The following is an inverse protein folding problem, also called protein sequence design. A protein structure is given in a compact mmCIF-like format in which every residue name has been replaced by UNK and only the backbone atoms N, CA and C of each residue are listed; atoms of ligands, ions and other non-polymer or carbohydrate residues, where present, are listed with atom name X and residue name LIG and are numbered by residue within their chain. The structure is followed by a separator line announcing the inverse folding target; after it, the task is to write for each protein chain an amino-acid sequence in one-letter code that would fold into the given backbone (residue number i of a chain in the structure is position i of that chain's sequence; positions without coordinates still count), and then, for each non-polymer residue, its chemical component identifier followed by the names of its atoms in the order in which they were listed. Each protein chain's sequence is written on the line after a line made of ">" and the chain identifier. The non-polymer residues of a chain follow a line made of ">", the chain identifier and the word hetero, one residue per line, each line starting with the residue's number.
data_IF_845947419726
#
_entry.id   IF_845947419726
#
_cell.length_a   1.000
_cell.length_b   1.000
_cell.length_c   1.000
_cell.angle_alpha   90.00
_cell.angle_beta   90.00
_cell.angle_gamma   90.00
#
_symmetry.space_group_name_H-M   'P 1'
#
loop_
_entity.id
_entity.type
_entity.pdbx_description
1 polymer ?
#
# COMPACT_ATOMS: atom_id res chain seq x y z
N UNK A 1 -6.74 -4.08 15.82
CA UNK A 1 -7.81 -4.60 15.30
C UNK A 1 -8.63 -3.43 14.47
N UNK A 2 -8.53 -1.93 15.42
CA UNK A 2 -9.13 -0.79 14.61
C UNK A 2 -8.57 -0.89 12.77
N UNK A 3 -7.34 -0.77 12.67
CA UNK A 3 -7.44 -0.42 11.45
C UNK A 3 -7.47 -1.35 10.25
N UNK A 4 -7.12 -2.81 10.86
CA UNK A 4 -8.25 -3.81 9.86
C UNK A 4 -9.39 -3.46 9.02
N UNK A 5 -10.36 -3.33 10.46
CA UNK A 5 -11.71 -3.03 10.23
C UNK A 5 -11.99 -1.74 9.83
N UNK A 6 -10.91 -0.37 9.79
CA UNK A 6 -11.69 0.48 8.91
C UNK A 6 -10.94 0.13 7.38
N UNK A 7 -10.33 -0.71 7.14
CA UNK A 7 -9.95 -0.69 5.53
C UNK A 7 -10.75 -1.86 5.01
N UNK A 8 -11.56 -2.49 5.60
CA UNK A 8 -12.37 -3.95 5.59
C UNK A 8 -13.83 -3.31 4.88
N UNK A 9 -13.79 -1.83 5.42
CA UNK A 9 -15.26 -0.94 4.86
C UNK A 9 -14.80 -0.26 3.31
N UNK A 10 -13.99 -0.13 2.91
CA UNK A 10 -13.58 -0.15 1.84
C UNK A 10 -12.73 -0.48 0.97
N UNK A 11 -13.21 -1.75 0.33
CA UNK A 11 -12.44 -2.46 -0.39
C UNK A 11 -12.16 -2.04 -1.76
N UNK A 12 -12.52 -0.74 -2.16
CA UNK A 12 -12.22 0.00 -3.55
C UNK A 12 -11.30 1.22 -2.87
N UNK A 13 -10.42 1.03 -2.31
CA UNK A 13 -9.58 1.61 -1.23
C UNK A 13 -8.74 3.17 -3.05
N UNK A 14 -9.34 3.86 -2.98
CA UNK A 14 -8.60 5.13 -3.84
C UNK A 14 -9.48 4.94 -5.36
N UNK A 15 -10.32 3.89 -5.70
CA UNK A 15 -10.63 3.97 -7.18
C UNK A 15 -10.21 3.23 -7.84
N UNK A 16 -8.59 2.54 -7.42
CA UNK A 16 -7.74 1.64 -8.06
C UNK A 16 -8.12 0.30 -8.72
N UNK A 17 -9.03 -0.45 -7.72
CA UNK A 17 -9.55 -1.65 -8.16
C UNK A 17 -9.50 -2.08 -9.75
N UNK A 18 -10.46 -1.44 -10.76
CA UNK A 18 -10.77 -1.61 -12.06
C UNK A 18 -9.61 -1.36 -12.55
N UNK A 19 -8.90 0.00 -11.99
CA UNK A 19 -7.90 0.64 -13.55
C UNK A 19 -6.32 -0.74 -13.37
N UNK A 20 -6.27 -0.89 -11.38
CA UNK A 20 -5.45 -2.13 -11.99
C UNK A 20 -5.53 -3.51 -12.28
N UNK A 21 -7.03 -3.58 -12.47
CA UNK A 21 -7.50 -5.08 -13.31
C UNK A 21 -7.43 -5.05 -14.52
N UNK A 22 -7.59 -3.62 -15.32
CA UNK A 22 -7.34 -3.83 -16.86
C UNK A 22 -5.72 -3.59 -16.89
N UNK A 23 -4.91 -3.27 -16.48
CA UNK A 23 -3.66 -2.98 -16.42
C UNK A 23 -2.91 -4.63 -16.22
N UNK A 24 -3.27 -5.25 -15.03
CA UNK A 24 -3.05 -7.04 -15.18
C UNK A 24 -3.26 -8.05 -15.95
N UNK A 25 -4.65 -7.98 -16.36
CA UNK A 25 -5.49 -8.43 -16.92
C UNK A 25 -5.91 -10.02 -16.30
N UNK A 26 -6.22 -10.78 -16.99
CA UNK A 26 -6.90 -12.09 -16.29
C UNK A 26 -5.29 -12.71 -16.10
N UNK A 27 -5.58 -14.01 -14.54
CA UNK A 27 -5.07 -14.91 -15.23
C UNK A 27 -3.53 -14.85 -15.38
N UNK A 28 -3.73 -13.86 -14.24
CA UNK A 28 -1.55 -13.57 -14.42
C UNK A 28 -1.32 -14.20 -12.61
N UNK A 29 0.07 -14.27 -12.67
CA UNK A 29 0.81 -14.41 -11.04
C UNK A 29 1.08 -12.87 -10.53
N UNK A 30 0.75 -12.92 -9.56
CA UNK A 30 0.66 -11.19 -9.09
C UNK A 30 1.90 -11.61 -7.39
N UNK A 31 2.70 -10.89 -7.07
CA UNK A 31 3.39 -10.23 -6.11
C UNK A 31 2.79 -9.32 -5.90
N UNK A 32 2.03 -9.45 -4.41
CA UNK A 32 1.75 -8.31 -3.61
C UNK A 32 2.11 -8.02 -2.63
N UNK A 33 3.14 -6.95 -2.82
CA UNK A 33 3.92 -6.37 -1.21
C UNK A 33 3.79 -5.30 -0.46
N UNK A 34 3.57 -6.05 0.36
CA UNK A 34 2.72 -4.86 1.79
C UNK A 34 1.24 -5.07 1.47
N UNK A 35 1.18 -6.12 1.26
CA UNK A 35 -0.68 -6.78 0.67
C UNK A 35 -1.44 -6.69 1.91
N UNK A 36 -0.97 -6.10 3.55
CA UNK A 36 -1.63 -6.11 4.58
C UNK A 36 -3.00 -7.09 4.94
N UNK A 37 -4.24 -6.33 5.38
CA UNK A 37 -5.43 -6.97 5.32
C UNK A 37 -5.61 -7.37 3.96
N UNK A 38 -5.57 -7.06 2.76
CA UNK A 38 -6.01 -7.95 1.72
C UNK A 38 -7.07 -6.90 0.85
N UNK A 39 -6.88 -5.62 1.41
CA UNK A 39 -7.73 -4.80 0.67
C UNK A 39 -7.54 -4.66 -1.61
N UNK A 40 -6.22 -5.08 -1.63
CA UNK A 40 -5.98 -5.57 -3.49
C UNK A 40 -5.81 -6.62 -3.44
N UNK A 41 -5.59 -7.15 -2.54
CA UNK A 41 -5.34 -8.82 -2.60
C UNK A 41 -6.63 -9.69 -2.72
N UNK A 42 -7.50 -9.47 -2.40
CA UNK A 42 -9.26 -9.97 -2.60
C UNK A 42 -9.64 -9.67 -3.52
N UNK A 43 -9.87 -8.48 -4.20
CA UNK A 43 -10.22 -8.31 -5.77
C UNK A 43 -9.90 -9.10 -6.56
N UNK A 44 -8.13 -8.88 -6.76
CA UNK A 44 -7.53 -9.12 -7.78
C UNK A 44 -7.23 -10.95 -7.40
N UNK A 45 -7.28 -11.63 -6.39
CA UNK A 45 -7.54 -12.75 -6.45
C UNK A 45 -8.82 -14.06 -6.91
N UNK A 46 -9.69 -13.01 -7.30
CA UNK A 46 -11.30 -13.29 -8.45
C UNK A 46 -10.86 -13.43 -9.85
N UNK A 47 -9.86 -12.65 -10.23
CA UNK A 47 -8.99 -12.92 -12.04
C UNK A 47 -7.74 -13.30 -12.04
N UNK A 48 -7.03 -13.56 -11.01
CA UNK A 48 -5.96 -13.92 -11.14
C UNK A 48 -5.72 -15.46 -11.21
N UNK A 49 -4.26 -15.73 -11.60
CA UNK A 49 -4.02 -17.34 -11.52
C UNK A 49 -3.30 -17.50 -10.08
N UNK A 50 -2.83 -16.84 -9.51
CA UNK A 50 -2.27 -17.03 -8.26
C UNK A 50 -1.70 -15.79 -7.49
N UNK A 51 -1.72 -15.38 -6.45
CA UNK A 51 -1.09 -14.43 -6.01
C UNK A 51 -0.38 -15.14 -4.90
N UNK A 52 1.05 -14.16 -4.52
CA UNK A 52 1.94 -14.36 -3.55
C UNK A 52 2.04 -13.09 -2.71
N UNK A 53 0.78 -13.06 -1.66
CA UNK A 53 1.12 -12.11 -0.68
C UNK A 53 2.22 -11.78 0.78
N UNK A 54 2.88 -10.43 0.43
CA UNK A 54 3.85 -10.52 1.50
C UNK A 54 3.04 -9.54 2.34
N UNK A 55 3.10 -9.78 3.51
CA UNK A 55 2.89 -8.43 4.69
C UNK A 55 4.43 -8.69 5.76
N UNK A 56 4.92 -7.44 6.46
CA UNK A 56 5.90 -7.60 7.67
C UNK A 56 4.89 -7.91 9.18
N UNK A 57 3.38 -7.76 9.22
CA UNK A 57 2.47 -7.71 10.01
C UNK A 57 1.73 -8.80 9.98
N UNK A 58 1.89 -9.84 10.95
CA UNK A 58 1.63 -11.01 11.44
C UNK A 58 -0.36 -10.99 11.97
N UNK A 59 -0.66 -9.52 12.04
CA UNK A 59 -2.03 -9.09 12.37
C UNK A 59 -3.01 -9.28 11.20
N UNK A 60 -2.00 -7.90 9.79
CA UNK A 60 -2.60 -8.07 8.90
C UNK A 60 -2.77 -9.38 7.85
N UNK A 61 -1.97 -10.13 8.19
CA UNK A 61 -1.79 -11.55 7.40
C UNK A 61 -3.03 -12.62 7.86
N UNK A 62 -3.22 -11.90 9.25
CA UNK A 62 -4.44 -12.70 9.74
C UNK A 62 -5.80 -12.55 9.38
N UNK A 63 -5.80 -10.97 9.64
CA UNK A 63 -6.80 -10.91 8.94
C UNK A 63 -7.22 -10.76 7.11
N UNK A 64 -6.28 -10.94 6.55
CA UNK A 64 -6.32 -11.50 5.14
C UNK A 64 -6.80 -12.90 4.94
N UNK A 65 -6.35 -13.83 5.94
CA UNK A 65 -6.44 -15.02 5.93
C UNK A 65 -7.84 -15.04 5.99
N UNK A 66 -8.47 -14.89 7.34
CA UNK A 66 -10.09 -14.89 7.49
C UNK A 66 -10.75 -14.37 6.30
N UNK A 67 -10.26 -13.56 5.68
CA UNK A 67 -11.37 -12.25 4.69
C UNK A 67 -11.06 -13.66 3.28
N UNK A 68 -10.02 -14.43 2.95
CA UNK A 68 -9.71 -15.27 1.82
C UNK A 68 -10.94 -16.33 2.32
N UNK A 69 -10.66 -17.29 3.56
CA UNK A 69 -11.23 -17.73 3.84
C UNK A 69 -13.16 -18.20 3.54
N UNK A 70 -13.33 -16.40 4.16
CA UNK A 70 -15.02 -16.06 3.76
C UNK A 70 -15.65 -15.99 2.29
N UNK A 71 -14.57 -15.68 1.81
CA UNK A 71 -14.64 -14.91 0.03
C UNK A 71 -14.59 -16.60 -0.70
N UNK A 72 -14.26 -17.48 0.28
CA UNK A 72 -14.07 -19.04 -0.61
C UNK A 72 -12.21 -19.14 -1.64
N UNK A 73 -11.93 -18.08 -1.24
CA UNK A 73 -10.18 -17.46 -2.42
C UNK A 73 -9.26 -18.92 -1.44
N UNK A 74 -8.97 -19.43 -2.92
CA UNK A 74 -7.94 -20.57 -2.46
C UNK A 74 -6.57 -20.08 -3.09
N UNK A 75 -6.20 -19.41 -3.91
CA UNK A 75 -5.73 -19.01 -5.50
C UNK A 75 -3.98 -18.18 -4.36
N UNK A 76 -4.21 -17.70 -3.34
CA UNK A 76 -3.59 -16.64 -2.72
C UNK A 76 -2.75 -17.72 -1.37
N UNK A 77 -0.94 -17.70 -1.63
CA UNK A 77 -0.41 -17.66 -0.44
C UNK A 77 0.12 -16.50 0.22
N UNK A 78 0.37 -16.34 1.23
CA UNK A 78 0.43 -15.38 2.20
C UNK A 78 1.60 -15.79 2.76
N UNK A 79 2.68 -14.67 3.03
CA UNK A 79 4.31 -14.74 3.28
C UNK A 79 4.57 -14.09 4.21
N UNK A 80 4.41 -14.18 5.60
CA UNK A 80 5.02 -13.51 6.91
C UNK A 80 6.55 -13.02 6.60
N UNK A 81 6.75 -11.69 6.13
CA UNK A 81 8.20 -10.96 5.92
C UNK A 81 8.64 -9.61 5.56
N UNK A 82 9.83 -9.53 6.23
CA UNK A 82 9.85 -7.67 5.62
C UNK A 82 10.11 -7.73 4.14
N UNK A 83 9.99 -6.87 3.18
CA UNK A 83 10.09 -6.73 2.26
C UNK A 83 11.56 -6.52 1.54
N UNK A 84 12.70 -6.55 2.54
CA UNK A 84 14.19 -6.26 2.47
C UNK A 84 14.40 -7.95 2.77
N UNK A 85 13.93 -8.81 3.38
CA UNK A 85 14.37 -9.84 3.32
C UNK A 85 13.45 -11.26 2.96
N UNK A 86 12.64 -10.56 2.30
CA UNK A 86 11.88 -11.54 1.46
C UNK A 86 13.06 -12.18 -0.01
N UNK A 87 12.60 -13.42 0.36
CA UNK A 87 14.11 -14.26 -0.92
C UNK A 87 13.12 -15.26 -1.29
N UNK A 88 12.00 -15.66 -1.22
CA UNK A 88 11.14 -16.47 -1.92
C UNK A 88 10.88 -16.95 -3.58
N UNK A 89 11.40 -17.89 -4.04
CA UNK A 89 11.82 -17.22 -5.48
C UNK A 89 10.24 -17.72 -5.60
N UNK A 90 9.50 -16.56 -6.40
CA UNK A 90 8.15 -16.75 -7.35
C UNK A 90 8.42 -15.81 -8.82
N UNK A 91 7.29 -17.02 -9.82
CA UNK A 91 8.07 -16.34 -10.90
C UNK A 91 6.38 -14.96 -11.18
N UNK A 92 6.64 -14.02 -10.65
CA UNK A 92 5.67 -12.94 -11.17
C UNK A 92 5.44 -12.72 -12.07
N UNK A 93 4.16 -12.89 -13.12
CA UNK A 93 3.86 -11.51 -14.21
C UNK A 93 4.19 -10.04 -13.58
N UNK A 94 3.01 -9.85 -12.97
CA UNK A 94 3.59 -8.81 -12.30
C UNK A 94 3.32 -8.31 -10.87
N UNK A 95 4.27 -7.05 -10.14
CA UNK A 95 4.27 -6.73 -8.67
C UNK A 95 3.25 -5.43 -8.57
N UNK A 96 2.61 -5.69 -7.40
CA UNK A 96 1.69 -4.76 -7.10
C UNK A 96 2.38 -4.11 -5.80
N UNK A 97 2.53 -3.32 -5.42
CA UNK A 97 2.69 -2.16 -3.83
C UNK A 97 2.30 -1.09 -3.70
N UNK A 98 1.10 -1.25 -2.72
CA UNK A 98 -0.20 -0.01 -2.62
C UNK A 98 0.39 0.43 -1.46
N UNK A 99 0.91 1.52 -1.19
CA UNK A 99 0.98 2.14 -0.01
C UNK A 99 2.19 1.87 1.37
N UNK A 100 3.13 0.52 0.98
CA UNK A 100 3.92 -0.36 1.39
C UNK A 100 5.35 -0.13 1.90
N UNK A 101 6.14 0.90 1.02
CA UNK A 101 6.96 0.92 1.27
C UNK A 101 7.73 2.57 1.97
N UNK A 102 7.09 2.59 3.33
CA UNK A 102 7.19 3.12 3.88
C UNK A 102 8.55 3.46 4.92
N UNK A 103 9.15 2.11 4.94
CA UNK A 103 9.80 2.06 6.10
C UNK A 103 11.45 1.22 5.61
N UNK A 104 11.12 1.35 4.36
CA UNK A 104 12.45 0.52 3.59
C UNK A 104 13.62 1.58 3.60
N UNK A 105 14.67 1.07 4.55
CA UNK A 105 16.04 1.90 4.36
C UNK A 105 16.77 2.04 3.30
N UNK A 106 16.51 1.17 2.19
CA UNK A 106 17.21 0.77 1.14
C UNK A 106 16.49 0.96 -0.26
N UNK A 107 16.15 2.36 -0.25
CA UNK A 107 14.51 1.68 -1.44
C UNK A 107 15.37 1.62 -2.67
N UNK A 108 16.44 2.36 -3.41
CA UNK A 108 17.09 1.57 -4.10
C UNK A 108 16.79 0.38 -4.68
N UNK A 109 17.44 -0.64 -3.69
CA UNK A 109 17.21 -2.05 -3.75
C UNK A 109 16.28 -2.27 -3.62
N UNK A 110 15.05 -2.19 -2.76
CA UNK A 110 13.97 -2.44 -2.93
C UNK A 110 12.75 -2.30 -4.37
N UNK A 111 13.15 -1.29 -4.92
CA UNK A 111 12.53 -0.89 -6.37
C UNK A 111 13.31 -1.81 -7.21
N UNK A 112 14.93 -1.82 -7.27
CA UNK A 112 15.33 -3.00 -8.08
C UNK A 112 14.94 -4.38 -7.41
N UNK A 113 14.67 -5.03 -6.89
CA UNK A 113 13.96 -6.25 -5.92
C UNK A 113 12.64 -6.21 -6.76
N UNK A 114 11.66 -5.14 -6.37
CA UNK A 114 10.19 -5.06 -7.49
C UNK A 114 10.39 -5.37 -8.98
N UNK A 115 11.59 -4.60 -9.87
CA UNK A 115 11.65 -4.68 -10.60
C UNK A 115 11.95 -6.02 -11.19
N UNK A 116 13.36 -6.66 -10.70
CA UNK A 116 13.39 -8.15 -11.01
C UNK A 116 12.53 -9.33 -10.40
N UNK A 117 11.61 -9.23 -9.47
CA UNK A 117 10.00 -10.28 -9.81
C UNK A 117 8.94 -10.24 -10.53
N UNK A 118 9.29 -8.59 -11.31
CA UNK A 118 7.80 -8.61 -12.17
C UNK A 118 8.25 -8.97 -13.29
N UNK A 119 8.05 -9.98 -14.03
CA UNK A 119 8.42 -10.58 -15.48
C UNK A 119 7.93 -9.42 -16.63
N UNK A 120 6.48 -8.88 -16.38
CA UNK A 120 5.78 -8.33 -17.59
C UNK A 120 5.64 -6.70 -16.83
N UNK A 121 5.89 -5.93 -16.11
CA UNK A 121 6.02 -5.14 -14.76
C UNK A 121 5.47 -4.78 -13.35
N UNK A 122 5.52 -3.89 -13.24
CA UNK A 122 4.81 -3.49 -11.78
C UNK A 122 4.16 -2.34 -11.68
N UNK A 123 3.17 -2.51 -10.60
CA UNK A 123 2.39 -1.25 -10.38
C UNK A 123 2.92 -0.57 -8.89
N UNK A 124 3.28 0.49 -8.51
CA UNK A 124 3.54 1.35 -7.64
C UNK A 124 2.51 2.54 -6.90
N UNK A 125 1.82 2.40 -5.86
CA UNK A 125 0.94 3.70 -5.92
C UNK A 125 1.30 3.96 -4.39
N UNK A 126 1.44 6.04 -4.52
CA UNK A 126 2.00 6.21 -3.23
C UNK A 126 1.15 7.21 -3.21
N UNK A 127 0.05 7.34 -2.30
CA UNK A 127 -0.97 8.50 -1.88
C UNK A 127 -0.17 9.48 -1.42
N UNK A 128 -0.40 10.41 -2.02
CA UNK A 128 0.19 11.77 -1.82
C UNK A 128 -0.86 12.49 -0.74
N UNK A 129 0.63 12.59 0.22
CA UNK A 129 -0.23 13.21 1.43
C UNK A 129 -1.71 13.81 1.47
N UNK A 130 -2.12 13.87 2.69
CA UNK A 130 -4.03 14.78 2.97
C UNK A 130 -3.35 16.06 3.16
N UNK A 131 -3.73 16.61 1.92
CA UNK A 131 -3.41 18.04 2.32
C UNK A 131 -3.92 19.14 3.25
N UNK A 132 -4.84 18.50 3.89
CA UNK A 132 -5.76 19.38 5.16
C UNK A 132 -5.17 18.84 6.19
N UNK A 133 -4.43 18.26 6.39
CA UNK A 133 -3.32 18.41 7.52
C UNK A 133 -2.64 18.98 7.45
N UNK A 134 -1.52 19.07 6.66
CA UNK A 134 -0.75 20.22 6.19
C UNK A 134 -0.96 21.56 6.53
N UNK A 135 -2.13 21.68 5.83
CA UNK A 135 -2.88 23.54 6.40
C UNK A 135 -2.44 23.26 7.86
N UNK A 136 -3.38 22.66 8.45
CA UNK A 136 -3.40 22.29 9.82
C UNK A 136 -1.98 22.55 10.70
N UNK A 137 -1.09 21.78 10.00
CA UNK A 137 0.34 21.72 10.78
C UNK A 137 1.35 23.10 10.76
N UNK A 138 0.78 23.50 9.82
CA UNK A 138 2.00 24.79 9.31
C UNK A 138 0.75 25.91 10.49
N UNK A 139 -0.59 25.94 10.33
CA UNK A 139 -1.87 26.97 11.57
C UNK A 139 -1.13 26.37 12.99
N UNK A 140 -0.78 25.04 13.10
CA UNK A 140 -0.95 24.90 14.46
C UNK A 140 1.34 25.31 15.11
N UNK A 141 1.52 25.58 13.72
CA UNK A 141 2.91 25.44 13.96
C UNK A 141 3.90 24.18 14.71
N UNK A 142 3.70 23.17 13.77
CA UNK A 142 3.85 21.94 14.14
C UNK A 142 4.92 21.37 13.23
N UNK A 143 6.05 20.82 13.52
CA UNK A 143 6.95 20.35 12.94
C UNK A 143 7.05 19.38 12.52
N UNK A 144 6.97 18.96 11.17
CA UNK A 144 6.13 17.66 10.63
C UNK A 144 7.37 17.52 9.10
N UNK A 145 7.41 16.34 8.71
CA UNK A 145 8.85 16.27 7.91
C UNK A 145 7.53 15.90 6.55
N UNK A 146 7.71 17.02 5.66
CA UNK A 146 6.71 16.25 4.21
C UNK A 146 7.55 14.94 3.36
N UNK A 147 6.98 13.79 3.34
CA UNK A 147 7.28 13.30 2.56
C UNK A 147 7.53 13.09 0.73
N UNK A 148 8.41 12.86 0.49
CA UNK A 148 8.54 13.51 -0.68
C UNK A 148 8.91 12.16 -1.86
N UNK A 149 8.77 10.77 -1.15
CA UNK A 149 8.91 9.46 -1.85
C UNK A 149 8.31 9.72 -3.28
N UNK A 150 7.16 9.85 -3.78
CA UNK A 150 6.48 10.14 -4.93
C UNK A 150 7.39 10.95 -5.79
N UNK A 151 8.26 12.06 -5.29
CA UNK A 151 9.23 12.52 -6.21
C UNK A 151 10.18 11.18 -5.99
N UNK A 152 11.22 10.86 -5.51
CA UNK A 152 12.46 10.18 -5.41
C UNK A 152 12.03 8.64 -6.08
N UNK A 153 10.89 8.36 -6.24
CA UNK A 153 10.65 6.79 -6.85
C UNK A 153 10.93 6.85 -8.35
N UNK A 154 10.15 7.82 -8.59
CA UNK A 154 10.44 7.60 -10.74
C UNK A 154 11.78 7.89 -10.77
N UNK A 155 12.64 9.13 -9.94
CA UNK A 155 13.84 9.47 -10.33
C UNK A 155 14.53 8.36 -9.85
N UNK A 156 14.73 7.24 -8.95
CA UNK A 156 15.55 6.16 -8.48
C UNK A 156 15.16 5.38 -10.06
N UNK A 157 14.17 4.67 -10.76
CA UNK A 157 13.60 4.06 -11.42
C UNK A 157 14.52 5.03 -12.46
N UNK A 158 14.30 5.90 -13.18
CA UNK A 158 15.46 6.18 -13.86
C UNK A 158 16.15 5.93 -14.13
N UNK A 159 17.10 6.51 -12.97
CA UNK A 159 18.46 6.44 -12.72
C UNK A 159 18.87 5.15 -13.03
N UNK A 160 18.39 3.92 -12.56
CA UNK A 160 18.41 2.56 -13.25
C UNK A 160 18.20 1.77 -14.83
N UNK A 161 17.70 2.69 -15.38
CA UNK A 161 17.16 2.59 -16.61
C UNK A 161 16.30 2.55 -16.78
N UNK A 162 15.20 1.93 -15.54
CA UNK A 162 14.05 1.81 -15.64
C UNK A 162 12.83 3.02 -15.95
N UNK A 163 12.24 2.75 -17.23
CA UNK A 163 11.35 4.13 -17.86
C UNK A 163 10.62 3.77 -17.52
N UNK A 164 9.65 4.20 -16.20
CA UNK A 164 8.35 3.91 -15.50
C UNK A 164 7.60 5.09 -15.90
N UNK A 165 6.21 4.81 -16.00
CA UNK A 165 5.32 5.55 -16.75
C UNK A 165 4.96 6.66 -15.21
N UNK A 166 4.29 7.62 -15.01
CA UNK A 166 4.14 8.20 -14.15
C UNK A 166 2.71 8.92 -14.14
N UNK A 167 1.39 8.66 -13.30
CA UNK A 167 0.45 9.19 -13.49
C UNK A 167 -0.10 9.46 -12.18
N UNK A 168 -0.99 10.79 -12.05
CA UNK A 168 -1.97 11.04 -10.91
C UNK A 168 -3.20 10.65 -11.25
N UNK A 169 -3.87 10.40 -10.10
CA UNK A 169 -4.81 10.29 -10.21
C UNK A 169 -5.68 11.24 -8.75
N UNK A 170 -6.70 11.89 -8.84
CA UNK A 170 -7.65 12.44 -8.17
C UNK A 170 -8.27 11.40 -6.89
N UNK A 171 -8.88 11.45 -5.38
CA UNK A 171 -9.53 10.78 -4.90
C UNK A 171 -10.04 11.67 -3.51
N UNK A 172 -11.31 11.79 -4.00
CA UNK A 172 -12.28 12.19 -2.87
C UNK A 172 -12.79 11.22 -2.05
N UNK A 173 -12.22 11.48 -0.59
CA UNK A 173 -12.71 10.37 -0.02
C UNK A 173 -13.46 11.29 1.22
N UNK A 174 -14.84 11.06 1.25
CA UNK A 174 -15.97 11.52 2.01
C UNK A 174 -15.96 10.76 3.64
N UNK A 175 -15.29 11.39 4.53
CA UNK A 175 -15.21 10.83 5.56
C UNK A 175 -16.84 11.20 6.94
N UNK A 176 -17.41 10.23 7.04
CA UNK A 176 -18.73 10.12 7.78
C UNK A 176 -18.18 9.80 9.39
N UNK A 177 -18.58 10.39 10.02
CA UNK A 177 -18.73 10.42 11.64
C UNK A 177 -19.79 10.21 12.27
N UNK A 178 -20.27 9.86 13.42
CA UNK A 178 -20.99 9.53 14.21
C UNK A 178 -21.98 10.78 14.83
N UNK A 179 -20.93 11.80 14.77
CA UNK A 179 -21.17 13.16 15.69
C UNK A 179 -19.86 13.82 15.87
N UNK A 180 -19.71 14.66 16.16
CA UNK A 180 -18.68 15.86 15.99
C UNK A 180 -17.53 15.76 16.77
N UNK A 181 -17.95 15.10 18.05
CA UNK A 181 -16.88 14.21 19.48
C UNK A 181 -15.81 13.14 18.64
N UNK A 182 -16.61 12.55 17.38
CA UNK A 182 -16.17 11.26 17.18
C UNK A 182 -15.04 11.75 15.98
N UNK A 183 -15.46 12.75 15.40
CA UNK A 183 -14.51 13.32 14.34
C UNK A 183 -13.15 13.88 14.98
N UNK A 184 -13.74 14.72 16.19
CA UNK A 184 -12.32 15.14 16.74
C UNK A 184 -11.54 14.72 17.09
N UNK A 185 -11.92 13.45 17.97
CA UNK A 185 -11.23 12.33 18.25
C UNK A 185 -10.45 11.72 17.11
N UNK A 186 -10.86 10.96 16.25
CA UNK A 186 -10.01 10.68 15.17
C UNK A 186 -9.13 11.32 14.43
N UNK A 187 -9.29 12.74 14.41
CA UNK A 187 -8.08 14.02 13.72
C UNK A 187 -7.23 13.71 14.68
N UNK A 188 -7.26 13.89 16.32
CA UNK A 188 -6.34 14.28 17.13
C UNK A 188 -5.27 13.16 16.78
N UNK A 189 -6.15 11.64 17.12
CA UNK A 189 -5.26 10.36 16.84
C UNK A 189 -4.76 10.62 15.66
N UNK A 190 -5.24 10.90 14.66
CA UNK A 190 -4.31 11.04 12.99
C UNK A 190 -3.19 12.06 13.57
N UNK A 191 -3.36 12.97 13.91
CA UNK A 191 -2.50 13.72 14.17
C UNK A 191 -1.30 13.21 15.16
N UNK A 192 -1.43 13.13 16.57
CA UNK A 192 -0.46 12.52 17.11
C UNK A 192 0.39 11.41 16.16
N UNK A 193 -0.63 10.11 15.94
CA UNK A 193 0.05 9.25 14.62
C UNK A 193 1.11 9.93 14.03
N UNK A 194 1.08 11.17 13.47
CA UNK A 194 1.89 11.46 12.39
C UNK A 194 2.92 12.44 13.31
N UNK A 195 2.94 12.59 13.97
CA UNK A 195 4.20 13.25 14.95
C UNK A 195 4.48 12.34 15.18
N UNK A 196 4.22 11.33 15.80
CA UNK A 196 4.85 10.03 16.93
C UNK A 196 5.78 9.37 15.80
N UNK A 197 5.70 9.74 13.93
CA UNK A 197 6.62 8.98 13.10
C UNK A 197 7.57 9.65 12.94
N UNK A 198 7.73 11.43 13.08
CA UNK A 198 8.57 11.83 13.12
C UNK A 198 9.38 12.10 13.85
N UNK A 199 9.16 11.66 15.38
CA UNK A 199 10.43 11.73 16.47
C UNK A 199 11.03 10.41 16.77
N UNK A 200 10.60 9.25 15.82
CA UNK A 200 11.47 8.05 16.01
C UNK A 200 12.72 8.10 14.97
N UNK A 201 12.94 8.90 13.88
CA UNK A 201 14.02 9.10 13.03
C UNK A 201 15.20 9.68 13.46
N UNK A 202 16.09 9.29 14.60
CA UNK A 202 16.92 9.95 15.11
C UNK A 202 17.97 8.69 15.51
#
# INVERSE_FOLDING_TARGET
>A
PHYAERFNLYRDVYGLGDWIHEKFRENQRILDVGSGCGNFTIPMAKYSKDILAVDFSPAMLRELSISLEREGLTNVKTVHSKWEDFEEPYNADYVLSVNSLYRVCYMREALEKIARYGKKGFILVRTLLKPYLYSLYDELSLNYRRNNDYMMMPMLFWNMGIHAEVSFTHYDKVLRYADWEAAEKEMVEDLCEMSYLNYNTE
#
